data_IF_546749209574
#
_entry.id   IF_546749209574
#
_cell.length_a   1.000
_cell.length_b   1.000
_cell.length_c   1.000
_cell.angle_alpha   90.00
_cell.angle_beta   90.00
_cell.angle_gamma   90.00
#
_symmetry.space_group_name_H-M   'P 1'
#
loop_
_entity.id
_entity.type
_entity.pdbx_description
1 polymer ?
#
# COMPACT_ATOMS: atom_id res chain seq x y z
N UNK A 1 -10.90 -15.08 -45.14
CA UNK A 1 -9.83 -14.54 -44.58
C UNK A 1 -10.62 -13.38 -43.46
N UNK A 2 -11.07 -13.22 -41.93
CA UNK A 2 -11.95 -12.61 -41.37
C UNK A 2 -10.91 -11.30 -41.32
N UNK A 3 -11.34 -9.99 -42.62
CA UNK A 3 -10.77 -8.93 -42.32
C UNK A 3 -11.37 -7.68 -41.97
N UNK A 4 -12.08 -8.14 -40.63
CA UNK A 4 -12.65 -7.10 -39.89
C UNK A 4 -12.43 -7.05 -38.70
N UNK A 5 -13.00 -6.01 -37.82
CA UNK A 5 -12.04 -5.97 -36.65
C UNK A 5 -12.03 -7.14 -35.51
N UNK A 6 -13.27 -7.78 -35.71
CA UNK A 6 -12.95 -9.43 -35.11
C UNK A 6 -11.85 -10.29 -35.25
N UNK A 7 -11.16 -9.89 -36.37
CA UNK A 7 -10.05 -11.16 -36.66
C UNK A 7 -8.92 -10.55 -36.32
N UNK A 8 -8.08 -11.15 -36.64
CA UNK A 8 -6.22 -11.46 -35.94
C UNK A 8 -5.87 -10.06 -37.03
N UNK A 9 -6.18 -9.72 -37.86
CA UNK A 9 -5.80 -8.78 -38.01
C UNK A 9 -6.18 -7.56 -37.34
N UNK A 10 -7.42 -6.97 -36.76
CA UNK A 10 -7.89 -6.07 -35.82
C UNK A 10 -7.24 -6.33 -35.07
N UNK A 11 -6.63 -7.18 -34.03
CA UNK A 11 -6.20 -7.67 -32.60
C UNK A 11 -4.66 -6.93 -33.17
N UNK A 12 -4.11 -7.29 -34.08
CA UNK A 12 -2.60 -6.52 -34.38
C UNK A 12 -2.90 -5.15 -34.71
N UNK A 13 -3.19 -4.55 -35.36
CA UNK A 13 -3.80 -3.25 -35.35
C UNK A 13 -3.97 -2.86 -34.06
N UNK A 14 -5.00 -3.41 -33.26
CA UNK A 14 -5.48 -2.43 -31.90
C UNK A 14 -3.54 -2.60 -30.72
N UNK A 15 -2.76 -3.59 -30.99
CA UNK A 15 -2.06 -4.05 -30.47
C UNK A 15 -0.79 -3.05 -30.87
N UNK A 16 -0.35 -2.60 -32.12
CA UNK A 16 0.30 -1.75 -32.64
C UNK A 16 -0.26 -0.44 -32.01
N UNK A 17 -1.14 -0.09 -32.36
CA UNK A 17 -1.80 1.23 -31.70
C UNK A 17 -1.67 1.73 -30.07
N UNK A 18 -1.88 0.91 -29.44
CA UNK A 18 -1.41 0.69 -28.14
C UNK A 18 0.01 1.02 -27.53
N UNK A 19 1.21 0.84 -28.76
CA UNK A 19 2.49 1.95 -28.66
C UNK A 19 2.44 3.25 -28.63
N UNK A 20 1.24 3.46 -29.43
CA UNK A 20 1.66 5.13 -29.46
C UNK A 20 0.47 5.81 -28.77
N UNK A 21 -1.05 4.98 -27.66
CA UNK A 21 -1.63 5.07 -26.82
C UNK A 21 -2.00 4.90 -25.71
N UNK A 22 -1.18 5.39 -24.42
CA UNK A 22 -1.21 4.35 -23.38
C UNK A 22 -2.53 4.38 -23.04
N UNK A 23 -3.83 4.81 -23.22
CA UNK A 23 -4.82 4.24 -22.53
C UNK A 23 -5.48 3.20 -23.15
N UNK A 24 -4.91 2.80 -24.66
CA UNK A 24 -5.35 1.33 -25.40
C UNK A 24 -4.60 0.61 -24.95
N UNK A 25 -3.45 0.87 -23.95
CA UNK A 25 -2.07 -0.38 -23.79
C UNK A 25 -2.83 -1.11 -22.54
N UNK A 26 -3.45 -0.37 -21.68
CA UNK A 26 -4.03 -1.16 -20.45
C UNK A 26 -5.52 -2.78 -21.00
N UNK A 27 -6.39 -2.02 -22.29
CA UNK A 27 -7.01 -3.12 -22.55
C UNK A 27 -6.30 -3.62 -23.94
N UNK A 28 -5.53 -3.47 -24.63
CA UNK A 28 -4.71 -4.62 -25.31
C UNK A 28 -4.09 -5.30 -25.24
N UNK A 29 -2.76 -4.52 -24.37
CA UNK A 29 -1.75 -5.71 -24.16
C UNK A 29 -1.71 -5.88 -22.45
N UNK A 30 -2.56 -4.88 -21.60
CA UNK A 30 -2.55 -5.55 -19.91
C UNK A 30 -1.61 -4.61 -19.27
N UNK A 31 -1.75 -4.49 -18.29
CA UNK A 31 -0.86 -4.12 -16.99
C UNK A 31 -0.11 -5.53 -16.29
N UNK A 32 0.93 -5.34 -16.02
CA UNK A 32 1.69 -6.24 -14.57
C UNK A 32 0.47 -6.14 -13.64
N UNK A 33 0.02 -6.63 -12.84
CA UNK A 33 -1.17 -6.59 -12.04
C UNK A 33 0.06 -6.93 -10.46
N UNK A 34 1.10 -8.00 -10.47
CA UNK A 34 2.22 -8.27 -9.71
C UNK A 34 2.88 -6.84 -9.10
N UNK A 35 3.03 -6.26 -10.02
CA UNK A 35 3.23 -4.53 -9.40
C UNK A 35 2.82 -3.95 -8.69
N UNK A 36 1.40 -4.10 -8.65
CA UNK A 36 0.05 -3.30 -7.53
C UNK A 36 0.31 -3.53 -6.42
N UNK A 37 1.41 -4.20 -5.87
CA UNK A 37 1.51 -3.70 -4.36
C UNK A 37 0.62 -5.58 -3.52
N UNK A 38 0.28 -5.80 -4.57
CA UNK A 38 -0.46 -7.46 -3.57
C UNK A 38 0.24 -8.17 -4.22
N UNK A 39 -0.04 -9.32 -2.53
CA UNK A 39 1.13 -10.65 -2.98
C UNK A 39 0.18 -11.33 -3.47
N UNK A 40 0.28 -11.37 -4.68
CA UNK A 40 -0.75 -12.50 -5.77
C UNK A 40 -0.90 -13.89 -5.20
N UNK A 41 0.51 -14.71 -4.95
CA UNK A 41 0.96 -15.48 -4.41
C UNK A 41 1.03 -16.05 -3.34
N UNK A 42 0.25 -15.34 -2.39
CA UNK A 42 -0.20 -15.61 -0.74
C UNK A 42 -0.91 -16.89 -0.65
N UNK A 43 -0.71 -17.86 0.44
CA UNK A 43 -1.78 -18.94 0.55
C UNK A 43 -3.27 -18.28 1.92
N UNK A 44 -2.58 -16.99 2.23
CA UNK A 44 -3.93 -16.43 2.60
C UNK A 44 -5.02 -15.19 1.64
N UNK A 45 -5.76 -15.33 2.38
CA UNK A 45 -6.81 -13.89 1.93
C UNK A 45 -6.14 -12.89 1.60
N UNK A 46 -6.63 -11.59 0.98
CA UNK A 46 -6.16 -10.58 0.87
C UNK A 46 -6.90 -9.69 1.50
N UNK A 47 -7.95 -9.79 0.72
CA UNK A 47 -8.84 -9.05 1.57
C UNK A 47 -8.95 -8.15 3.28
N UNK A 48 -8.93 -9.28 4.06
CA UNK A 48 -8.41 -7.96 5.77
C UNK A 48 -7.53 -7.42 5.94
N UNK A 49 -6.42 -7.47 4.49
CA UNK A 49 -5.57 -6.79 4.78
C UNK A 49 -5.76 -5.92 3.57
N UNK A 50 -6.83 -5.53 2.89
CA UNK A 50 -7.08 -4.44 1.54
C UNK A 50 -7.26 -3.11 1.83
N UNK A 51 -6.25 -2.12 1.77
CA UNK A 51 -6.06 -0.98 2.33
C UNK A 51 -7.04 -0.05 1.87
N UNK A 52 -7.03 -0.08 0.25
CA UNK A 52 -7.65 1.11 -0.49
C UNK A 52 -7.33 0.63 -1.68
N UNK A 53 -8.34 0.72 -3.16
CA UNK A 53 -7.94 0.32 -4.37
C UNK A 53 -6.58 1.39 -4.95
N UNK A 54 -6.25 2.25 -4.09
CA UNK A 54 -5.23 3.21 -4.84
C UNK A 54 -4.34 2.96 -3.50
N UNK A 55 -4.11 1.89 -2.74
CA UNK A 55 -2.87 1.80 -1.62
C UNK A 55 -2.10 1.01 -2.22
N UNK A 56 -0.66 0.69 -2.35
CA UNK A 56 0.28 0.14 -2.84
C UNK A 56 1.19 -1.19 -1.64
N UNK A 57 0.29 -0.88 -0.93
CA UNK A 57 0.85 -1.71 0.51
C UNK A 57 -0.60 -2.08 1.58
N UNK A 58 -0.53 -3.23 2.00
CA UNK A 58 -1.38 -3.60 2.97
C UNK A 58 -1.29 -3.04 3.86
N UNK A 59 -3.04 -2.99 4.86
CA UNK A 59 -3.35 -2.46 6.12
C UNK A 59 -1.91 -2.90 7.66
N UNK A 60 -1.37 -2.23 7.78
CA UNK A 60 -0.55 -2.58 9.16
C UNK A 60 -1.38 -2.64 10.25
N UNK A 61 -1.05 -3.01 11.07
CA UNK A 61 -1.88 -3.57 12.70
C UNK A 61 -2.57 -2.04 13.27
N UNK A 62 -1.58 -1.10 13.11
CA UNK A 62 -2.09 0.39 13.55
C UNK A 62 -3.19 0.96 12.77
N UNK A 63 -3.49 0.36 11.09
CA UNK A 63 -4.52 0.79 10.60
C UNK A 63 -5.67 0.52 10.82
N UNK A 64 -5.90 -0.64 11.68
CA UNK A 64 -7.05 -1.43 11.80
C UNK A 64 -7.23 -1.76 12.83
N UNK A 65 -9.08 -0.45 13.19
CA UNK A 65 -9.67 -0.89 14.01
C UNK A 65 -9.77 -1.81 14.81
N UNK A 66 -9.69 -2.21 15.81
CA UNK A 66 -9.66 -2.80 17.03
C UNK A 66 -10.66 -3.42 18.25
N UNK A 67 -11.58 -3.52 18.86
CA UNK A 67 -11.92 -3.76 19.81
C UNK A 67 -11.28 -4.15 21.27
N UNK A 68 -10.71 -2.84 21.45
CA UNK A 68 -9.64 -3.03 23.04
C UNK A 68 -10.56 -3.06 23.97
N UNK A 69 -10.29 -3.71 25.17
CA UNK A 69 -10.78 -3.47 26.66
C UNK A 69 -10.75 -2.23 26.78
N UNK A 70 -11.69 -1.42 27.80
CA UNK A 70 -11.71 0.08 27.95
C UNK A 70 -10.93 0.37 28.83
N UNK A 71 -10.28 -0.56 29.38
CA UNK A 71 -8.98 -0.30 30.22
C UNK A 71 -7.95 0.17 29.66
N UNK A 72 -7.20 -0.16 28.30
CA UNK A 72 -6.58 0.38 27.43
C UNK A 72 -6.87 1.66 26.77
N UNK A 73 -7.71 2.20 26.79
CA UNK A 73 -8.24 3.75 26.39
C UNK A 73 -7.82 4.46 27.22
N UNK A 74 -7.17 4.74 27.59
CA UNK A 74 -5.91 5.66 28.59
C UNK A 74 -5.89 6.89 28.01
N UNK A 75 -5.98 7.42 26.67
CA UNK A 75 -5.66 8.80 25.85
C UNK A 75 -7.01 9.50 26.63
N UNK A 76 -8.34 8.88 26.91
CA UNK A 76 -9.52 9.53 27.39
C UNK A 76 -8.90 10.27 29.00
N UNK A 77 -8.16 9.53 29.45
CA UNK A 77 -8.13 9.83 30.91
C UNK A 77 -6.32 10.55 31.41
N UNK A 78 -5.23 10.69 30.53
CA UNK A 78 -3.84 10.91 30.60
C UNK A 78 -3.48 11.60 29.61
N UNK A 79 -4.21 12.27 29.12
CA UNK A 79 -3.67 12.98 27.67
C UNK A 79 -2.87 14.07 27.84
N UNK A 80 -3.11 14.78 28.98
CA UNK A 80 -2.17 16.06 29.67
C UNK A 80 -1.07 15.69 30.63
N UNK A 81 -1.21 14.61 30.72
CA UNK A 81 0.15 14.44 31.52
C UNK A 81 1.38 13.21 30.53
N UNK A 82 0.18 12.77 29.17
CA UNK A 82 1.24 12.03 28.18
C UNK A 82 2.28 12.72 27.91
N UNK A 83 3.87 12.55 27.74
CA UNK A 83 4.99 13.07 27.23
C UNK A 83 4.64 13.45 25.35
N UNK A 84 4.89 14.37 25.41
CA UNK A 84 4.97 14.50 24.04
C UNK A 84 5.93 13.95 23.35
N UNK A 85 5.63 13.24 22.09
CA UNK A 85 6.53 12.31 21.50
C UNK A 85 7.37 13.39 20.50
N UNK A 86 8.61 12.88 21.33
CA UNK A 86 10.64 13.56 21.03
C UNK A 86 10.91 11.85 20.70
N UNK A 87 11.65 11.77 19.14
CA UNK A 87 12.44 10.72 18.93
C UNK A 87 13.55 10.40 19.61
N UNK A 88 14.63 11.45 19.85
CA UNK A 88 15.26 12.05 20.54
C UNK A 88 15.27 10.72 21.99
N UNK A 89 14.18 10.92 22.46
CA UNK A 89 14.14 10.14 24.25
C UNK A 89 13.93 8.87 24.01
N UNK A 90 13.68 8.32 22.39
CA UNK A 90 13.58 6.70 22.16
C UNK A 90 14.84 6.13 22.37
N UNK A 91 14.59 4.65 22.89
CA UNK A 91 16.14 3.69 22.49
C UNK A 91 16.01 3.62 21.02
N UNK A 92 16.80 2.50 20.58
CA UNK A 92 17.15 2.30 19.15
C UNK A 92 15.96 1.19 18.90
N UNK A 93 15.77 0.44 19.45
CA UNK A 93 14.71 -0.69 19.32
C UNK A 93 13.21 -0.04 18.53
N UNK A 94 12.80 1.16 19.27
CA UNK A 94 11.84 2.01 19.51
C UNK A 94 11.42 2.26 17.94
N UNK A 95 12.99 3.03 17.40
CA UNK A 95 13.37 3.92 16.00
C UNK A 95 13.16 3.18 15.07
N UNK A 96 13.53 1.40 15.02
CA UNK A 96 13.67 0.15 13.91
C UNK A 96 12.63 0.44 14.00
N UNK A 97 11.68 0.18 14.86
CA UNK A 97 10.17 -0.30 14.78
C UNK A 97 9.45 1.29 14.01
N UNK A 98 9.60 2.18 14.46
CA UNK A 98 8.51 3.22 14.01
C UNK A 98 9.13 3.35 12.58
N UNK A 99 10.56 2.92 11.91
CA UNK A 99 11.46 2.67 10.76
C UNK A 99 10.70 1.98 9.88
N UNK A 100 10.52 1.07 10.41
CA UNK A 100 9.81 -1.06 9.55
C UNK A 100 8.55 0.07 9.24
N UNK A 101 7.93 0.51 10.12
CA UNK A 101 6.50 0.25 9.97
C UNK A 101 5.73 1.81 9.25
N UNK A 102 6.11 2.50 9.43
CA UNK A 102 5.82 3.33 8.63
C UNK A 102 6.21 3.80 7.19
N UNK A 103 6.24 2.76 6.58
CA UNK A 103 6.79 3.03 4.80
C UNK A 103 5.97 3.73 4.06
N UNK A 104 6.76 5.26 3.39
CA UNK A 104 6.45 6.32 2.94
C UNK A 104 5.46 7.54 3.45
N UNK A 105 5.82 7.58 5.10
CA UNK A 105 5.47 8.55 5.81
C UNK A 105 7.04 9.27 6.12
N UNK A 106 6.34 10.61 7.00
CA UNK A 106 7.57 11.61 7.44
C UNK A 106 8.13 10.74 8.24
N UNK A 107 6.96 10.02 9.22
CA UNK A 107 7.97 9.08 10.59
C UNK A 107 8.81 8.02 10.67
N UNK A 108 8.78 7.65 9.32
CA UNK A 108 10.31 7.22 8.96
C UNK A 108 11.53 7.89 8.43
N UNK A 109 11.12 8.52 8.17
CA UNK A 109 12.65 10.06 7.59
C UNK A 109 13.21 10.29 9.22
N UNK A 110 11.95 10.79 10.23
CA UNK A 110 12.25 11.18 10.86
C UNK A 110 13.21 10.18 11.90
N UNK A 111 12.56 9.05 11.91
CA UNK A 111 13.06 7.72 12.84
C UNK A 111 14.56 7.45 12.10
N UNK A 112 14.67 7.41 10.90
CA UNK A 112 16.19 7.18 10.21
C UNK A 112 16.99 8.38 10.61
N UNK A 113 16.41 9.85 10.67
CA UNK A 113 17.37 10.73 10.90
C UNK A 113 18.05 10.32 12.76
N UNK A 114 17.18 10.01 13.15
CA UNK A 114 17.64 9.86 14.31
C UNK A 114 18.50 8.90 15.01
N UNK A 115 18.46 7.88 14.05
CA UNK A 115 18.98 6.05 14.03
C UNK A 115 20.24 6.72 13.52
#
# INVERSE_FOLDING_TARGET
MVTDQFGMIGLLTFIRAAETDPGMVHLALGSDLTTLGLNLNSPENLYPKFASPWASAPCRPQDIDFHVPSEYLTNIHIRDKLAAIKLSRYGEDLLFYLYYMNGGDLLQLLAAVEL
#
